data_IF_598257959550
#
_entry.id   IF_598257959550
#
_cell.length_a   1.000
_cell.length_b   1.000
_cell.length_c   1.000
_cell.angle_alpha   90.00
_cell.angle_beta   90.00
_cell.angle_gamma   90.00
#
_symmetry.space_group_name_H-M   'P 1'
#
loop_
_entity.id
_entity.type
_entity.pdbx_description
1 polymer ?
#
# COMPACT_ATOMS: atom_id res chain seq x y z
N UNK A 1 3.76 17.81 -10.10
CA UNK A 1 3.05 16.95 -10.97
C UNK A 1 3.54 15.50 -11.14
N UNK A 2 3.01 14.34 -11.25
CA UNK A 2 3.92 13.02 -11.61
C UNK A 2 3.26 12.77 -13.28
N UNK A 3 4.40 12.14 -13.65
CA UNK A 3 3.80 11.91 -15.16
C UNK A 3 4.52 10.48 -14.84
N UNK A 4 3.56 9.61 -16.03
CA UNK A 4 3.90 7.98 -15.77
C UNK A 4 3.42 7.78 -17.59
N UNK A 5 4.15 6.35 -17.78
CA UNK A 5 3.56 5.74 -18.58
C UNK A 5 2.50 4.17 -18.25
N UNK A 6 1.85 4.30 -18.25
CA UNK A 6 0.55 3.52 -18.08
C UNK A 6 0.53 1.97 -19.11
N UNK A 7 0.55 1.00 -18.82
CA UNK A 7 0.28 0.12 -19.75
C UNK A 7 -1.25 -0.81 -19.56
N UNK A 8 -1.46 -0.13 -20.32
CA UNK A 8 -3.11 -1.07 -20.13
C UNK A 8 -3.27 -2.33 -21.14
N UNK A 9 -3.11 -3.58 -20.39
CA UNK A 9 -3.76 -4.85 -21.03
C UNK A 9 -5.05 -5.50 -20.82
N UNK A 10 -6.06 -5.79 -21.90
CA UNK A 10 -6.49 -7.01 -21.65
C UNK A 10 -6.85 -7.89 -22.77
N UNK A 11 -6.97 -9.35 -22.19
CA UNK A 11 -7.04 -10.74 -22.64
C UNK A 11 -8.23 -11.54 -23.30
N UNK A 12 -8.71 -11.85 -23.46
CA UNK A 12 -9.92 -12.30 -23.55
C UNK A 12 -9.61 -13.62 -24.86
N UNK A 13 -11.21 -14.63 -24.56
CA UNK A 13 -11.48 -16.10 -25.61
C UNK A 13 -12.39 -14.81 -26.56
N UNK A 14 -12.79 -14.06 -26.72
CA UNK A 14 -13.90 -13.32 -27.54
C UNK A 14 -13.56 -12.06 -27.88
N UNK A 15 -13.15 -12.10 -29.18
CA UNK A 15 -12.48 -10.55 -29.87
C UNK A 15 -12.77 -9.33 -29.96
N UNK A 16 -14.67 -9.59 -29.79
CA UNK A 16 -15.25 -8.36 -30.26
C UNK A 16 -15.58 -7.83 -28.58
N UNK A 17 -15.68 -8.54 -27.80
CA UNK A 17 -15.64 -8.27 -26.30
C UNK A 17 -14.77 -7.40 -25.38
N UNK A 18 -13.17 -8.12 -26.10
CA UNK A 18 -12.47 -7.25 -25.69
C UNK A 18 -12.05 -5.95 -26.44
N UNK A 19 -12.02 -5.98 -27.60
CA UNK A 19 -12.37 -5.05 -28.00
C UNK A 19 -13.61 -3.67 -27.87
N UNK A 20 -14.65 -4.13 -27.66
CA UNK A 20 -15.36 -3.05 -27.02
C UNK A 20 -14.94 -3.05 -25.77
N UNK A 21 -14.60 -4.04 -24.66
CA UNK A 21 -14.14 -3.32 -23.64
C UNK A 21 -12.79 -2.44 -23.21
N UNK A 22 -12.02 -2.67 -24.26
CA UNK A 22 -10.55 -2.00 -24.30
C UNK A 22 -11.20 -0.59 -24.81
N UNK A 23 -11.54 -0.51 -25.71
CA UNK A 23 -12.36 0.77 -26.59
C UNK A 23 -12.96 1.86 -25.11
N UNK A 24 -13.63 1.45 -24.22
CA UNK A 24 -14.46 1.95 -23.70
C UNK A 24 -13.67 2.02 -22.33
N UNK A 25 -12.50 1.53 -22.10
CA UNK A 25 -11.47 1.92 -20.87
C UNK A 25 -10.99 2.92 -21.31
N UNK A 26 -9.90 3.08 -22.41
CA UNK A 26 -9.29 3.97 -23.80
C UNK A 26 -9.91 5.14 -23.47
N UNK A 27 -11.49 5.30 -24.00
CA UNK A 27 -12.09 6.83 -23.55
C UNK A 27 -12.42 6.87 -22.43
N UNK A 28 -12.08 6.42 -21.06
CA UNK A 28 -13.06 6.32 -19.81
C UNK A 28 -11.19 6.84 -19.63
N UNK A 29 -10.21 6.77 -19.77
CA UNK A 29 -8.60 7.13 -19.38
C UNK A 29 -8.84 8.42 -19.99
N UNK A 30 -8.98 8.92 -21.35
CA UNK A 30 -9.15 10.08 -22.40
C UNK A 30 -9.54 11.21 -21.05
N UNK A 31 -11.19 10.84 -20.90
CA UNK A 31 -12.21 11.58 -20.63
C UNK A 31 -11.41 12.04 -19.39
N UNK A 32 -11.11 11.01 -17.98
CA UNK A 32 -11.30 11.09 -16.38
C UNK A 32 -9.57 12.04 -16.47
N UNK A 33 -8.53 11.15 -17.16
CA UNK A 33 -6.88 11.57 -16.78
C UNK A 33 -6.40 12.44 -18.02
N UNK A 34 -7.33 12.71 -19.22
CA UNK A 34 -6.42 13.18 -20.57
C UNK A 34 -5.17 12.77 -20.95
N UNK A 35 -5.91 10.99 -20.82
CA UNK A 35 -4.38 9.94 -20.89
C UNK A 35 -3.90 10.46 -23.13
N UNK A 36 -2.60 10.61 -22.64
CA UNK A 36 -2.45 10.53 -24.50
C UNK A 36 -1.81 9.39 -24.83
N UNK A 37 -2.58 8.48 -26.10
CA UNK A 37 -2.28 7.45 -26.66
C UNK A 37 -0.69 7.61 -26.90
N UNK A 38 0.17 6.82 -26.34
CA UNK A 38 1.52 6.27 -26.96
C UNK A 38 1.66 5.45 -28.18
N UNK A 39 1.06 4.34 -27.71
CA UNK A 39 1.11 2.80 -28.79
C UNK A 39 -0.17 2.54 -28.52
N UNK A 40 -0.82 1.27 -29.51
CA UNK A 40 -2.59 1.17 -29.24
C UNK A 40 -1.70 -0.06 -30.29
N UNK A 41 -1.85 -1.34 -29.90
CA UNK A 41 -1.87 -2.77 -30.43
C UNK A 41 -2.29 -3.71 -30.45
N UNK A 42 -2.60 -4.90 -30.84
CA UNK A 42 -3.42 -6.41 -30.86
C UNK A 42 -2.73 -7.59 -30.61
N UNK A 43 -2.64 -8.38 -30.60
CA UNK A 43 -1.95 -9.70 -30.90
C UNK A 43 -3.17 -10.64 -31.10
N UNK A 44 -3.40 -11.57 -31.84
CA UNK A 44 -4.07 -12.36 -32.15
C UNK A 44 -3.13 -13.37 -32.78
N UNK A 45 -1.56 -13.76 -31.98
CA UNK A 45 -1.11 -14.93 -32.40
C UNK A 45 -0.90 -15.90 -30.95
N UNK A 46 -1.38 -15.51 -29.90
CA UNK A 46 -1.65 -16.19 -29.00
C UNK A 46 -2.84 -17.01 -28.74
N UNK A 47 -2.59 -18.00 -27.32
CA UNK A 47 -4.02 -18.31 -26.94
C UNK A 47 -6.02 -17.54 -26.90
N UNK A 48 -5.01 -16.25 -26.37
CA UNK A 48 -6.13 -15.29 -26.31
C UNK A 48 -5.99 -14.30 -26.66
N UNK A 49 -7.39 -13.23 -27.57
CA UNK A 49 -6.82 -12.27 -28.42
C UNK A 49 -6.60 -11.24 -27.04
N UNK A 50 -5.49 -10.34 -27.28
CA UNK A 50 -4.94 -9.36 -26.12
C UNK A 50 -5.22 -7.98 -27.17
N UNK A 51 -5.52 -6.66 -26.19
CA UNK A 51 -5.09 -5.36 -27.10
C UNK A 51 -4.19 -4.48 -25.39
N UNK A 52 -3.09 -4.06 -25.93
CA UNK A 52 -2.24 -3.41 -25.38
C UNK A 52 -2.39 -2.16 -25.66
N UNK A 53 -2.32 -1.19 -24.76
CA UNK A 53 -1.73 0.31 -24.97
C UNK A 53 -1.16 1.28 -24.07
N UNK A 54 -0.18 1.43 -24.61
CA UNK A 54 0.74 2.52 -23.39
C UNK A 54 0.10 4.06 -23.74
N UNK A 55 -0.23 4.18 -22.40
CA UNK A 55 -0.61 5.84 -21.69
C UNK A 55 0.33 6.64 -21.20
N UNK A 56 0.55 7.94 -21.68
CA UNK A 56 1.31 9.02 -21.09
C UNK A 56 -0.08 9.72 -20.34
N UNK A 57 -0.11 9.49 -18.84
CA UNK A 57 -0.82 10.30 -17.81
C UNK A 57 0.23 11.13 -16.96
N UNK A 58 -0.82 12.10 -16.91
CA UNK A 58 -0.52 13.78 -15.68
C UNK A 58 -0.92 13.70 -14.24
N UNK A 59 -0.75 13.30 -13.16
CA UNK A 59 -1.42 13.67 -12.28
C UNK A 59 -0.82 14.87 -11.94
N UNK A 60 -1.73 15.80 -11.07
CA UNK A 60 -1.36 17.11 -10.44
C UNK A 60 -1.19 16.76 -8.91
N UNK A 61 -1.81 15.71 -8.28
CA UNK A 61 -1.35 15.47 -7.08
C UNK A 61 -1.07 13.84 -6.67
N UNK A 62 -0.78 13.73 -5.65
CA UNK A 62 -0.16 12.30 -5.48
C UNK A 62 -1.65 11.07 -4.96
N UNK A 63 -2.58 12.19 -4.24
CA UNK A 63 -4.04 11.32 -4.39
C UNK A 63 -4.44 11.01 -5.63
N UNK A 64 -4.04 11.66 -6.46
CA UNK A 64 -4.89 10.98 -7.62
C UNK A 64 -4.01 10.16 -8.80
N UNK A 65 -3.04 10.35 -8.21
CA UNK A 65 -1.87 9.34 -8.96
C UNK A 65 -2.07 7.66 -8.03
N UNK A 66 -2.55 7.95 -6.29
CA UNK A 66 -2.74 6.62 -6.10
C UNK A 66 -4.34 5.84 -6.20
N UNK A 67 -5.56 6.82 -6.39
CA UNK A 67 -6.62 6.19 -7.24
C UNK A 67 -6.68 5.67 -8.25
N UNK A 68 -5.86 6.76 -9.15
CA UNK A 68 -5.61 5.83 -10.81
C UNK A 68 -4.80 4.39 -10.43
N UNK A 69 -4.35 4.22 -9.97
CA UNK A 69 -3.78 2.83 -9.30
C UNK A 69 -3.92 1.71 -8.69
N UNK A 70 -5.15 2.26 -7.90
CA UNK A 70 -6.15 1.46 -7.30
C UNK A 70 -7.29 0.97 -7.92
N UNK A 71 -7.12 2.34 -9.01
CA UNK A 71 -8.28 1.64 -9.37
C UNK A 71 -8.40 0.99 -10.99
N UNK A 72 -7.02 1.17 -11.69
CA UNK A 72 -6.72 0.43 -12.64
C UNK A 72 -6.27 -0.93 -12.75
N UNK A 73 -5.18 -0.63 -11.64
CA UNK A 73 -4.31 -1.88 -11.20
C UNK A 73 -2.82 -2.22 -12.05
N UNK A 74 -2.68 -1.31 -12.96
CA UNK A 74 -2.23 -1.20 -14.50
C UNK A 74 -0.57 -0.99 -13.92
N UNK A 75 0.23 -1.51 -14.38
CA UNK A 75 1.86 -1.55 -15.03
C UNK A 75 2.37 -0.04 -15.18
N UNK A 76 3.20 0.46 -14.45
CA UNK A 76 2.99 1.89 -15.03
C UNK A 76 5.21 2.08 -14.85
N UNK A 77 5.54 2.83 -15.47
CA UNK A 77 6.93 3.70 -15.10
C UNK A 77 6.39 4.94 -14.80
N UNK A 78 6.69 5.66 -13.89
CA UNK A 78 7.26 6.89 -13.57
C UNK A 78 8.35 7.83 -14.30
N UNK A 79 8.15 8.45 -15.36
CA UNK A 79 8.93 9.44 -15.93
C UNK A 79 9.18 11.05 -14.66
N UNK A 80 8.44 11.21 -14.12
CA UNK A 80 8.66 12.33 -13.73
C UNK A 80 7.45 12.78 -12.65
N UNK A 81 8.36 13.40 -11.42
CA UNK A 81 9.64 14.18 -11.27
C UNK A 81 10.81 12.83 -10.72
N UNK A 82 12.05 13.65 -10.67
CA UNK A 82 13.20 12.54 -10.33
C UNK A 82 12.78 12.30 -8.82
N UNK A 83 12.22 13.53 -8.14
CA UNK A 83 11.91 13.55 -6.48
C UNK A 83 10.59 14.02 -6.79
N UNK A 84 9.48 14.02 -5.69
CA UNK A 84 8.33 14.44 -5.21
C UNK A 84 8.46 15.12 -3.85
N UNK A 85 8.24 16.05 -3.29
CA UNK A 85 7.76 16.81 -2.15
C UNK A 85 6.46 16.78 -1.85
N UNK A 86 5.82 16.16 -0.71
CA UNK A 86 4.93 16.80 -0.40
C UNK A 86 4.86 16.63 1.28
N UNK A 87 3.52 17.39 1.36
CA UNK A 87 3.54 18.04 3.15
C UNK A 87 3.06 16.35 3.67
N UNK A 88 3.21 16.61 5.23
CA UNK A 88 3.17 15.37 5.70
C UNK A 88 1.21 15.19 5.81
N UNK A 89 0.43 16.41 5.80
CA UNK A 89 -0.37 16.30 5.83
C UNK A 89 -1.21 15.65 4.47
N UNK A 90 -0.26 15.72 3.56
CA UNK A 90 -0.83 14.93 1.96
C UNK A 90 -0.91 13.82 1.99
N UNK A 91 0.93 13.33 2.42
CA UNK A 91 0.68 11.40 2.63
C UNK A 91 -0.34 11.20 3.83
N UNK A 92 -0.18 12.02 4.48
CA UNK A 92 -1.61 11.51 5.92
C UNK A 92 -2.86 11.25 5.14
N UNK A 93 -3.61 12.13 4.38
CA UNK A 93 -4.30 11.76 3.34
C UNK A 93 -4.68 10.86 2.32
N UNK A 94 -3.40 10.23 1.46
CA UNK A 94 -3.33 9.78 0.45
C UNK A 94 -3.01 7.83 1.31
N UNK A 95 -2.16 7.68 2.82
CA UNK A 95 -2.76 6.90 3.72
C UNK A 95 -3.96 6.26 3.91
N UNK A 96 -4.64 7.38 4.55
CA UNK A 96 -5.89 7.84 4.81
C UNK A 96 -6.68 6.85 3.56
N UNK A 97 -6.87 7.30 2.57
CA UNK A 97 -7.03 6.51 1.52
C UNK A 97 -7.44 5.76 1.03
N UNK A 98 -5.74 5.22 0.83
CA UNK A 98 -5.81 4.08 1.07
C UNK A 98 -6.28 2.68 1.90
N UNK A 99 -6.16 2.55 3.03
CA UNK A 99 -6.50 2.31 4.37
C UNK A 99 -7.89 2.18 4.04
N UNK A 100 -8.89 3.07 3.55
CA UNK A 100 -10.61 3.37 3.87
C UNK A 100 -10.71 2.51 2.14
N UNK A 101 -10.05 2.52 1.38
CA UNK A 101 -10.17 1.66 0.37
C UNK A 101 -10.21 -0.10 0.43
N UNK A 102 -8.98 -0.31 0.62
CA UNK A 102 -8.91 -1.92 1.08
C UNK A 102 -9.73 -2.38 2.32
N UNK A 103 -10.33 -1.45 3.38
CA UNK A 103 -11.30 -1.90 4.34
C UNK A 103 -12.90 -1.91 3.73
N UNK A 104 -12.97 -1.04 3.06
CA UNK A 104 -14.40 -0.84 1.98
C UNK A 104 -14.23 -2.59 1.16
N UNK A 105 -12.70 -2.74 0.40
CA UNK A 105 -13.02 -3.92 -0.41
C UNK A 105 -13.34 -5.30 0.59
N UNK A 106 -12.19 -5.27 1.58
CA UNK A 106 -12.52 -6.54 2.55
C UNK A 106 -13.63 -6.63 2.79
N UNK A 107 -14.53 -5.76 3.42
CA UNK A 107 -16.01 -5.59 3.88
C UNK A 107 -16.73 -6.08 3.02
N UNK A 108 -16.64 -5.71 1.51
CA UNK A 108 -17.30 -5.95 0.39
C UNK A 108 -17.41 -7.51 0.13
N UNK A 109 -16.04 -7.70 -0.41
CA UNK A 109 -15.91 -8.70 -0.64
C UNK A 109 -15.39 -10.13 0.41
N UNK A 110 -15.25 -10.05 1.54
CA UNK A 110 -14.81 -10.94 2.58
C UNK A 110 -13.33 -11.58 2.29
N UNK A 111 -12.76 -10.75 1.31
CA UNK A 111 -11.02 -11.00 1.41
C UNK A 111 -10.28 -9.94 1.85
N UNK A 112 -9.42 -10.31 2.60
CA UNK A 112 -8.25 -9.01 2.71
C UNK A 112 -6.88 -9.87 2.31
N UNK A 113 -5.79 -9.02 2.84
CA UNK A 113 -4.28 -9.70 2.86
C UNK A 113 -4.06 -10.23 4.11
N UNK A 114 -3.44 -11.61 3.52
CA UNK A 114 -2.98 -12.64 4.76
C UNK A 114 -1.75 -12.02 4.85
N UNK A 115 -1.31 -11.64 5.76
CA UNK A 115 0.00 -11.13 6.50
C UNK A 115 0.96 -12.16 6.51
N UNK A 116 1.93 -12.55 5.72
CA UNK A 116 3.09 -13.66 6.52
C UNK A 116 3.52 -12.97 7.87
N UNK A 117 3.67 -14.31 8.93
CA UNK A 117 3.88 -14.00 9.93
C UNK A 117 5.19 -14.42 9.72
N UNK A 118 6.68 -14.27 9.70
CA UNK A 118 7.73 -14.94 9.78
C UNK A 118 8.10 -16.07 11.06
N UNK A 119 9.20 -16.67 11.32
CA UNK A 119 9.65 -17.08 12.37
C UNK A 119 9.61 -16.33 13.75
N UNK A 120 9.20 -17.14 14.37
CA UNK A 120 9.18 -16.27 15.90
C UNK A 120 10.61 -15.85 16.32
N UNK A 121 10.41 -14.09 16.08
CA UNK A 121 11.33 -13.44 16.47
C UNK A 121 11.54 -13.31 18.08
N UNK A 122 12.93 -13.24 18.07
CA UNK A 122 13.55 -12.75 19.50
C UNK A 122 13.42 -11.35 20.26
N UNK A 123 12.26 -10.67 20.22
CA UNK A 123 12.36 -9.25 20.47
C UNK A 123 11.70 -9.13 22.04
N UNK A 124 12.83 -8.17 23.01
CA UNK A 124 12.65 -7.69 24.10
C UNK A 124 11.64 -7.17 24.08
N UNK A 125 10.37 -7.39 24.63
CA UNK A 125 9.27 -6.63 24.58
C UNK A 125 9.16 -5.59 25.55
N UNK A 126 10.07 -6.14 26.84
CA UNK A 126 10.50 -5.36 28.00
C UNK A 126 11.09 -3.90 27.30
N UNK A 127 12.17 -3.94 27.14
CA UNK A 127 13.20 -2.95 26.23
C UNK A 127 11.93 -2.14 25.04
N UNK A 128 10.95 -2.84 24.60
CA UNK A 128 10.00 -2.04 23.59
C UNK A 128 9.52 -1.07 23.80
N UNK A 129 8.79 -1.92 25.18
CA UNK A 129 7.98 -0.48 26.49
C UNK A 129 8.33 0.57 26.76
N UNK A 130 9.68 0.57 27.00
CA UNK A 130 10.40 1.82 27.56
C UNK A 130 11.27 2.76 26.24
N UNK A 131 11.03 1.65 25.06
CA UNK A 131 12.38 2.93 24.50
C UNK A 131 13.52 1.89 23.85
N UNK A 132 13.55 2.08 22.20
CA UNK A 132 15.11 0.95 22.54
C UNK A 132 15.99 2.23 22.36
N UNK A 133 15.75 2.79 21.42
CA UNK A 133 16.68 4.01 20.95
C UNK A 133 16.81 5.35 21.23
N UNK A 134 18.12 6.12 21.62
CA UNK A 134 18.16 7.20 22.52
C UNK A 134 17.96 8.32 21.37
N UNK A 135 18.20 9.61 21.77
CA UNK A 135 18.05 10.48 21.23
C UNK A 135 18.91 10.87 19.72
N UNK A 136 20.11 10.64 20.35
CA UNK A 136 21.15 10.22 18.98
C UNK A 136 21.03 9.15 17.65
N UNK A 137 20.20 8.28 18.58
CA UNK A 137 20.01 7.30 17.64
C UNK A 137 18.83 7.64 16.47
N UNK A 138 17.50 8.11 17.10
CA UNK A 138 17.14 8.48 16.34
C UNK A 138 17.54 9.87 15.35
N UNK A 139 18.24 10.42 16.10
CA UNK A 139 18.52 11.97 15.14
C UNK A 139 19.19 11.24 13.71
N UNK A 140 20.18 10.14 13.63
CA UNK A 140 20.76 9.68 13.05
C UNK A 140 19.65 8.59 11.79
N UNK A 141 18.71 8.38 12.29
CA UNK A 141 17.98 7.09 11.66
C UNK A 141 16.77 8.52 10.75
N UNK A 142 16.57 9.62 11.51
CA UNK A 142 15.89 10.62 10.55
C UNK A 142 16.68 11.37 9.69
N UNK A 143 17.83 12.16 10.18
CA UNK A 143 18.63 12.78 9.07
C UNK A 143 19.77 12.41 8.54
N UNK A 144 20.31 11.50 8.96
CA UNK A 144 21.29 10.98 7.91
C UNK A 144 20.84 9.74 6.74
N UNK A 145 19.40 8.78 7.43
CA UNK A 145 19.33 7.38 6.92
C UNK A 145 17.95 7.79 6.43
N UNK A 146 17.42 9.18 6.50
CA UNK A 146 16.02 9.93 5.60
C UNK A 146 14.84 9.03 6.18
N UNK A 147 15.22 8.41 7.34
CA UNK A 147 13.66 7.16 8.20
C UNK A 147 12.79 8.58 8.54
N UNK A 148 11.25 8.00 8.08
CA UNK A 148 10.19 8.64 8.40
C UNK A 148 10.17 7.89 10.19
N UNK A 149 9.94 9.15 10.81
CA UNK A 149 9.63 8.72 12.19
C UNK A 149 7.59 8.25 12.08
N UNK A 150 7.02 7.81 12.20
CA UNK A 150 5.73 7.57 12.10
C UNK A 150 5.00 6.39 13.68
N UNK A 151 3.65 6.77 14.02
CA UNK A 151 2.96 6.05 15.11
C UNK A 151 1.59 5.70 14.68
N UNK A 152 1.98 3.69 14.47
CA UNK A 152 0.40 3.89 14.02
C UNK A 152 -0.29 2.89 15.28
N UNK A 153 -1.09 2.53 14.94
CA UNK A 153 -2.36 1.83 15.68
C UNK A 153 -3.08 0.74 14.69
N UNK A 154 -2.86 -0.67 15.97
CA UNK A 154 -3.25 -1.85 15.08
C UNK A 154 -4.41 -2.38 16.18
N UNK A 155 -5.53 -2.63 15.91
CA UNK A 155 -6.44 -3.36 16.28
C UNK A 155 -5.82 -5.09 16.51
N UNK A 156 -5.88 -5.81 17.91
CA UNK A 156 -5.06 -7.32 17.82
C UNK A 156 -5.96 -7.58 18.92
N UNK A 157 -6.54 -9.51 18.23
CA UNK A 157 -7.19 -10.25 19.22
C UNK A 157 -6.07 -11.70 19.21
N UNK A 158 -6.02 -11.83 20.51
CA UNK A 158 -4.98 -13.09 20.59
C UNK A 158 -4.63 -13.59 22.08
N UNK A 159 -4.22 -14.45 21.86
CA UNK A 159 -3.91 -15.10 23.48
C UNK A 159 -3.28 -14.75 24.85
N UNK A 160 -2.56 -14.22 24.37
CA UNK A 160 -1.46 -12.89 24.99
C UNK A 160 -1.23 -11.37 24.40
N UNK A 161 -1.19 -10.41 25.48
CA UNK A 161 -0.46 -8.89 24.58
C UNK A 161 1.00 -9.29 24.05
N UNK A 162 2.25 -10.34 24.38
CA UNK A 162 3.19 -10.96 24.17
C UNK A 162 2.79 -11.42 22.77
N UNK A 163 2.34 -12.49 22.33
CA UNK A 163 1.89 -13.07 21.33
C UNK A 163 1.81 -12.32 20.17
N UNK A 164 0.65 -10.93 20.40
CA UNK A 164 0.18 -10.12 19.86
C UNK A 164 1.17 -9.30 18.96
N UNK A 165 1.91 -8.40 19.99
CA UNK A 165 2.87 -7.83 19.52
C UNK A 165 3.99 -8.67 18.87
N UNK A 166 4.75 -9.95 19.02
CA UNK A 166 5.75 -10.29 18.77
C UNK A 166 4.92 -10.81 16.92
N UNK A 167 3.63 -11.47 16.61
CA UNK A 167 2.77 -11.71 15.48
C UNK A 167 3.17 -10.09 14.62
N UNK A 168 2.79 -9.01 15.09
CA UNK A 168 2.94 -7.86 14.28
C UNK A 168 4.24 -7.51 13.98
N UNK A 169 4.96 -7.44 14.68
CA UNK A 169 6.84 -7.23 14.57
C UNK A 169 7.06 -8.01 13.65
N UNK A 170 6.62 -9.63 13.32
CA UNK A 170 7.19 -10.65 12.55
C UNK A 170 6.59 -10.36 11.45
N UNK A 171 5.25 -9.57 10.89
CA UNK A 171 5.37 -9.22 10.08
C UNK A 171 5.29 -8.19 9.19
N UNK A 172 6.18 -7.22 9.72
CA UNK A 172 6.76 -6.06 9.01
C UNK A 172 7.61 -6.60 8.67
N UNK A 173 8.06 -5.46 7.67
CA UNK A 173 9.23 -5.78 6.90
C UNK A 173 10.43 -5.40 7.24
N UNK A 174 11.52 -6.07 7.44
CA UNK A 174 12.99 -6.44 8.15
C UNK A 174 13.62 -4.79 7.96
N UNK A 175 13.16 -3.97 7.19
CA UNK A 175 13.69 -2.48 7.30
C UNK A 175 13.30 -1.37 8.07
N UNK A 176 11.87 -1.52 8.43
CA UNK A 176 11.50 -1.09 9.51
C UNK A 176 12.11 -1.52 10.78
N UNK A 177 12.45 -0.39 11.25
CA UNK A 177 12.78 -0.34 12.86
C UNK A 177 11.95 0.26 13.63
N UNK A 178 11.78 -0.60 14.79
CA UNK A 178 10.48 -0.17 15.75
C UNK A 178 11.20 0.12 16.80
N UNK A 179 10.83 1.34 17.73
CA UNK A 179 11.62 1.91 18.92
C UNK A 179 10.79 1.58 19.72
N UNK A 180 8.99 1.63 19.87
CA UNK A 180 8.70 2.07 20.83
C UNK A 180 6.94 1.38 20.72
N UNK A 181 6.94 0.04 21.85
CA UNK A 181 5.25 -0.24 21.89
C UNK A 181 4.22 -0.11 22.90
N UNK A 182 3.25 0.54 22.63
CA UNK A 182 2.14 0.28 23.53
C UNK A 182 1.25 -0.23 23.35
N UNK A 183 -0.03 -0.87 24.61
CA UNK A 183 -0.66 -1.45 23.92
C UNK A 183 -2.38 -0.85 25.33
N UNK A 184 -3.19 -1.54 24.51
CA UNK A 184 -4.37 -0.94 25.57
C UNK A 184 -5.63 -1.86 25.72
N UNK A 185 -5.14 -3.01 26.66
CA UNK A 185 -6.73 -3.50 26.57
C UNK A 185 -7.98 -3.30 26.55
N UNK A 186 -8.83 -3.59 25.94
CA UNK A 186 -9.84 -3.25 25.49
C UNK A 186 -11.61 -4.34 26.00
N UNK A 187 -10.92 -4.95 26.26
CA UNK A 187 -11.91 -6.34 27.04
C UNK A 187 -11.14 -7.67 27.52
N UNK A 188 -11.07 -7.44 28.94
CA UNK A 188 -10.21 -7.84 30.32
C UNK A 188 -11.12 -9.03 30.67
N UNK A 189 -12.77 -9.02 29.68
CA UNK A 189 -13.45 -10.33 30.52
C UNK A 189 -13.36 -11.64 29.44
N UNK A 190 -12.48 -11.55 28.22
CA UNK A 190 -12.56 -12.45 27.48
C UNK A 190 -11.15 -13.43 27.33
N UNK A 191 -10.65 -13.67 28.35
CA UNK A 191 -9.40 -14.29 28.85
C UNK A 191 -8.63 -14.44 27.64
N UNK A 192 -8.50 -13.41 26.68
CA UNK A 192 -7.91 -13.52 25.86
C UNK A 192 -6.84 -11.98 25.54
N UNK A 193 -5.83 -11.46 25.12
CA UNK A 193 -5.78 -10.03 24.82
C UNK A 193 -6.71 -10.03 23.69
N UNK A 194 -7.54 -8.64 23.88
CA UNK A 194 -8.40 -7.92 22.86
C UNK A 194 -8.07 -6.42 23.51
N UNK A 195 -7.75 -5.61 22.16
CA UNK A 195 -6.98 -4.58 22.15
C UNK A 195 -6.55 -3.71 21.23
N UNK A 196 -5.56 -2.63 21.74
CA UNK A 196 -4.90 -1.56 20.85
C UNK A 196 -3.09 -1.94 20.97
N UNK A 197 -2.41 -2.11 19.82
CA UNK A 197 -1.33 -1.99 20.03
C UNK A 197 -0.80 -0.77 19.08
N UNK A 198 -0.24 0.28 19.73
CA UNK A 198 0.34 1.46 19.46
C UNK A 198 1.94 0.91 18.69
N UNK A 199 2.71 1.46 17.78
CA UNK A 199 4.17 1.22 17.58
C UNK A 199 4.17 1.99 16.81
N UNK A 200 5.63 2.97 17.49
CA UNK A 200 6.80 4.01 17.03
C UNK A 200 7.40 3.38 16.25
N UNK A 201 7.68 3.53 14.68
CA UNK A 201 8.78 3.15 14.28
C UNK A 201 9.61 4.37 13.02
N UNK A 202 10.25 3.77 12.67
CA UNK A 202 11.17 4.30 11.47
C UNK A 202 11.31 3.35 10.52
N UNK A 203 10.58 4.52 9.44
CA UNK A 203 10.71 2.88 7.96
C UNK A 203 10.81 4.35 6.72
N UNK A 204 10.70 3.89 5.57
CA UNK A 204 10.89 4.49 4.63
C UNK A 204 9.36 5.08 3.88
N UNK A 205 8.49 6.07 3.33
CA UNK A 205 7.71 6.11 2.53
C UNK A 205 7.14 5.03 1.87
N UNK A 206 7.43 4.08 0.94
CA UNK A 206 6.62 3.12 0.42
C UNK A 206 6.56 1.64 1.86
N UNK A 207 7.05 1.72 2.99
CA UNK A 207 6.89 0.85 3.80
C UNK A 207 5.43 1.14 4.46
N UNK A 208 5.59 2.15 4.37
CA UNK A 208 3.79 3.28 5.03
C UNK A 208 2.80 2.78 4.58
N UNK A 209 3.05 2.83 3.09
CA UNK A 209 1.83 2.32 1.78
C UNK A 209 1.38 1.13 2.43
N UNK A 210 2.92 -0.12 2.43
CA UNK A 210 2.62 -1.75 2.82
C UNK A 210 2.13 -1.95 3.73
N UNK A 211 2.12 -0.71 4.91
CA UNK A 211 1.41 -1.57 6.53
C UNK A 211 0.46 -0.89 5.84
N UNK A 212 0.01 0.57 5.47
CA UNK A 212 -0.95 0.48 5.21
C UNK A 212 -2.50 -0.08 4.69
N UNK A 213 -2.03 -0.71 3.87
CA UNK A 213 -3.33 -1.83 3.00
C UNK A 213 -3.03 -3.35 3.51
N UNK A 214 -1.29 -4.04 4.05
CA UNK A 214 -1.81 -4.99 4.47
C UNK A 214 -2.38 -5.17 6.05
N UNK A 215 -2.38 -4.18 6.54
CA UNK A 215 -2.68 -4.46 7.76
C UNK A 215 -3.75 -3.62 8.56
N UNK A 216 -4.09 -2.68 7.54
CA UNK A 216 -5.46 -1.62 7.84
C UNK A 216 -5.52 -0.84 9.22
N UNK A 217 -4.59 -0.16 9.70
CA UNK A 217 -4.20 -0.11 10.64
C UNK A 217 -5.18 0.84 11.30
N UNK A 218 -5.93 1.23 12.31
CA UNK A 218 -6.84 1.90 12.84
C UNK A 218 -6.16 3.84 12.87
N UNK A 219 -5.22 3.70 12.81
CA UNK A 219 -4.81 5.30 13.20
C UNK A 219 -2.91 4.87 12.64
N UNK A 220 -3.04 6.06 11.96
CA UNK A 220 -1.33 6.24 11.70
C UNK A 220 -1.15 7.78 11.86
N UNK A 221 -0.10 8.34 12.19
CA UNK A 221 0.65 9.50 12.25
C UNK A 221 1.96 10.08 12.00
N UNK A 222 2.35 10.89 11.27
CA UNK A 222 3.46 11.34 10.97
C UNK A 222 3.57 12.68 11.72
N UNK A 223 4.92 12.79 11.91
CA UNK A 223 5.80 13.70 12.69
C UNK A 223 6.69 14.88 12.03
N UNK A 224 7.43 14.31 10.38
CA UNK A 224 7.66 15.13 9.54
C UNK A 224 6.94 15.78 8.97
N UNK A 225 7.40 17.16 8.85
CA UNK A 225 6.46 18.50 8.37
C UNK A 225 6.70 17.89 6.76
N UNK A 226 7.66 17.61 6.17
CA UNK A 226 8.00 16.89 4.64
C UNK A 226 8.36 15.39 4.42
N UNK A 227 7.87 14.87 3.20
CA UNK A 227 8.14 13.96 2.78
C UNK A 227 8.30 13.63 1.32
N UNK A 228 10.16 13.24 1.34
CA UNK A 228 10.59 13.88 -0.24
C UNK A 228 10.28 11.54 -0.26
N UNK A 229 9.61 11.34 -2.27
CA UNK A 229 9.63 10.39 -2.35
C UNK A 229 10.20 10.29 -3.73
N UNK A 230 11.39 9.32 -3.82
CA UNK A 230 11.87 9.36 -5.53
C UNK A 230 11.21 8.58 -6.65
N UNK A 231 12.15 8.76 -7.68
CA UNK A 231 10.87 8.33 -8.30
C UNK A 231 10.89 6.84 -8.27
N UNK A 232 12.35 5.45 -8.02
CA UNK A 232 11.66 4.73 -7.70
C UNK A 232 10.47 4.25 -6.34
N UNK A 233 10.32 5.27 -5.77
CA UNK A 233 9.49 4.73 -4.74
C UNK A 233 8.37 5.18 -4.97
N UNK A 234 8.23 6.18 -6.24
CA UNK A 234 6.58 6.42 -6.40
C UNK A 234 6.17 5.09 -7.18
N UNK A 235 7.17 4.77 -8.04
CA UNK A 235 6.84 3.92 -9.37
C UNK A 235 6.40 2.51 -8.84
N UNK A 236 7.20 1.89 -6.76
CA UNK A 236 7.13 0.70 -6.46
C UNK A 236 5.68 1.10 -5.98
N UNK A 237 5.54 2.18 -5.12
CA UNK A 237 3.88 2.13 -4.68
C UNK A 237 2.72 2.29 -5.66
N UNK A 238 3.02 2.64 -6.88
CA UNK A 238 2.10 2.32 -7.69
C UNK A 238 1.72 0.79 -8.20
N UNK A 239 2.69 0.43 -8.19
CA UNK A 239 3.09 -1.18 -8.96
C UNK A 239 2.65 -2.28 -8.19
N UNK A 240 3.09 -1.92 -6.67
CA UNK A 240 2.76 -2.73 -5.78
C UNK A 240 1.10 -2.25 -5.22
N UNK A 241 0.66 -1.53 -5.48
CA UNK A 241 -1.12 -1.17 -5.00
C UNK A 241 -2.17 -1.71 -6.28
N UNK A 242 -1.46 -1.76 -7.15
CA UNK A 242 -1.80 -2.72 -8.38
C UNK A 242 -2.01 -4.05 -8.44
N UNK A 243 -1.10 -4.62 -8.23
CA UNK A 243 -0.41 -5.73 -7.74
C UNK A 243 -1.60 -6.42 -6.61
N UNK A 244 -1.47 -5.29 -5.74
CA UNK A 244 -2.24 -5.68 -4.44
C UNK A 244 -3.67 -5.57 -4.95
N UNK A 245 -4.52 -4.72 -5.41
CA UNK A 245 -5.36 -5.06 -6.41
C UNK A 245 -6.02 -5.94 -6.96
N UNK A 246 -4.94 -6.54 -8.16
CA UNK A 246 -5.52 -7.56 -8.67
C UNK A 246 -5.36 -9.04 -7.92
N UNK A 247 -4.38 -8.79 -7.19
CA UNK A 247 -4.50 -10.29 -6.23
C UNK A 247 -5.74 -10.65 -5.27
N UNK A 248 -6.30 -9.30 -4.66
CA UNK A 248 -7.37 -9.42 -3.74
C UNK A 248 -8.31 -9.69 -4.96
N UNK A 249 -8.78 -9.38 -6.11
CA UNK A 249 -9.69 -9.42 -6.85
C UNK A 249 -9.64 -11.11 -7.62
N UNK A 250 -8.87 -11.28 -7.60
CA UNK A 250 -8.66 -12.87 -8.32
C UNK A 250 -8.98 -13.90 -7.06
N UNK A 251 -8.75 -13.49 -5.93
CA UNK A 251 -8.95 -14.29 -4.81
C UNK A 251 -10.59 -14.30 -4.17
N UNK A 252 -10.95 -12.71 -4.37
CA UNK A 252 -12.61 -12.16 -4.71
C UNK A 252 -13.42 -13.39 -5.65
N UNK A 253 -12.57 -13.47 -6.79
CA UNK A 253 -13.15 -13.71 -7.98
C UNK A 253 -13.52 -15.66 -7.68
N UNK A 254 -12.51 -16.55 -7.36
CA UNK A 254 -12.46 -17.50 -6.83
C UNK A 254 -13.09 -17.93 -5.79
N UNK A 255 -13.25 -17.20 -4.58
CA UNK A 255 -13.82 -17.70 -3.03
C UNK A 255 -15.40 -17.63 -3.50
N UNK A 256 -15.97 -16.95 -4.62
CA UNK A 256 -17.19 -17.35 -5.06
C UNK A 256 -17.84 -18.04 -5.89
N UNK A 257 -16.92 -19.17 -6.16
CA UNK A 257 -16.80 -20.58 -6.91
C UNK A 257 -17.02 -21.91 -6.07
N UNK A 258 -17.41 -21.67 -4.78
CA UNK A 258 -17.65 -22.65 -3.74
C UNK A 258 -19.00 -22.69 -3.08
#
# INVERSE_FOLDING_TARGET
MIETISYQELKGNDKQIVDEKFENLIVELKETYNAEILSNESDDEGELYTKIAELKIKFETILDYIKYCLRYGADLDVVSPTKLKISGNEMGNTIFYIIDFFKKFAKKYGVAFNVYVKNEIDADINALKEGVYDEDDIYLMESEEGLLKIKTVFEGDGKSEEIIIKKILASLNPDIVVNKVITKSMDESKGIFSGLVAIEMFCKPFDIVEVAYKFLPVAISFENADIELDISELQDIGNDLGGAVFELTHAAANMNKK
#
